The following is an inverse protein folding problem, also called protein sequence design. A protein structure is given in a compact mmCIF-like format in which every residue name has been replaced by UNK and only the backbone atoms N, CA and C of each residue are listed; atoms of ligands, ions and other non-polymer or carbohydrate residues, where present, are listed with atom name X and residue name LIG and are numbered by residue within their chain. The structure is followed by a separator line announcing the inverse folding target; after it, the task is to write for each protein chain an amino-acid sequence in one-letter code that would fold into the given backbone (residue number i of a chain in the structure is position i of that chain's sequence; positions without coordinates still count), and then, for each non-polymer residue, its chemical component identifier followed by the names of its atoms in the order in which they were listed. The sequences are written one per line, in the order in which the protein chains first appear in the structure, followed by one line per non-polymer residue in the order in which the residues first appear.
data_IF_716609491852
#
_entry.id   IF_716609491852
#
_cell.length_a   1.000
_cell.length_b   1.000
_cell.length_c   1.000
_cell.angle_alpha   90.00
_cell.angle_beta   90.00
_cell.angle_gamma   90.00
#
_symmetry.space_group_name_H-M   'P 1'
#
loop_
_entity.id
_entity.type
_entity.pdbx_description
1 polymer ?
#
# COMPACT_ATOMS: atom_id res chain seq x y z
N UNK A 1 -22.22 33.19 5.97
CA UNK A 1 -22.23 31.74 5.55
C UNK A 1 -21.14 31.20 4.96
N UNK A 2 -20.18 30.80 5.55
CA UNK A 2 -19.52 29.42 5.92
C UNK A 2 -19.85 28.40 4.86
N UNK A 3 -19.22 28.20 3.90
CA UNK A 3 -18.64 27.44 2.76
C UNK A 3 -17.85 27.20 2.55
N UNK A 4 -16.71 27.25 3.51
CA UNK A 4 -14.49 27.08 3.28
C UNK A 4 -14.84 26.38 4.46
N UNK A 5 -15.69 25.66 5.06
CA UNK A 5 -15.24 24.45 6.07
C UNK A 5 -15.96 23.25 5.99
N UNK A 6 -16.42 22.86 4.94
CA UNK A 6 -17.12 22.18 4.25
C UNK A 6 -16.03 20.94 3.75
N UNK A 7 -14.82 21.63 3.16
CA UNK A 7 -14.07 20.68 2.87
C UNK A 7 -12.63 20.38 3.50
N UNK A 8 -12.43 20.48 4.75
CA UNK A 8 -11.61 19.70 5.96
C UNK A 8 -11.78 18.87 6.21
N UNK A 9 -12.90 18.57 6.09
CA UNK A 9 -13.54 17.07 7.13
C UNK A 9 -13.48 16.07 5.67
N UNK A 10 -12.42 15.60 5.17
CA UNK A 10 -12.56 14.69 4.01
C UNK A 10 -11.70 13.55 5.27
N UNK A 11 -12.52 12.92 6.15
CA UNK A 11 -12.24 11.54 7.17
C UNK A 11 -12.33 10.40 5.94
N UNK A 12 -12.40 10.18 5.11
CA UNK A 12 -12.28 9.11 3.66
C UNK A 12 -11.39 8.83 2.91
N UNK A 13 -10.31 9.74 3.14
CA UNK A 13 -8.98 9.50 2.70
C UNK A 13 -8.26 8.18 3.21
N UNK A 14 -8.62 7.45 2.79
CA UNK A 14 -7.50 5.70 3.33
C UNK A 14 -6.24 6.19 3.34
N UNK A 15 -5.56 5.55 4.06
CA UNK A 15 -3.97 5.96 3.45
C UNK A 15 -3.52 4.63 2.75
N UNK A 16 -3.20 4.57 1.54
CA UNK A 16 -3.09 3.95 0.76
C UNK A 16 -1.23 4.06 0.58
N UNK A 17 -0.73 2.78 0.72
CA UNK A 17 0.47 2.43 0.82
C UNK A 17 1.44 1.76 -0.21
N UNK A 18 2.16 1.75 -0.67
CA UNK A 18 2.93 1.01 -1.78
C UNK A 18 4.18 -0.05 -1.04
N UNK A 19 4.29 -1.01 -1.31
CA UNK A 19 5.54 -1.62 -0.51
C UNK A 19 5.99 -3.15 -1.31
N UNK A 20 6.94 -3.69 -0.54
CA UNK A 20 7.34 -4.90 -0.52
C UNK A 20 7.25 -5.72 0.52
N UNK A 21 6.83 -6.69 0.38
CA UNK A 21 6.32 -7.79 1.48
C UNK A 21 8.11 -8.38 1.96
N UNK A 22 8.39 -8.00 3.34
CA UNK A 22 9.56 -8.21 3.62
C UNK A 22 9.36 -9.59 4.53
N UNK A 23 8.39 -10.00 5.12
CA UNK A 23 8.04 -10.94 6.01
C UNK A 23 6.75 -11.59 6.06
N UNK A 24 6.41 -12.64 6.28
CA UNK A 24 5.19 -13.00 6.28
C UNK A 24 5.21 -13.69 7.62
N UNK A 25 4.42 -13.41 8.75
CA UNK A 25 4.12 -13.46 9.99
C UNK A 25 3.13 -14.68 10.05
N UNK A 26 3.34 -15.26 11.02
CA UNK A 26 1.86 -16.55 11.46
C UNK A 26 0.31 -15.78 11.31
N UNK A 27 -0.15 -16.95 10.18
CA UNK A 27 -1.30 -16.53 9.89
C UNK A 27 -1.25 -15.48 8.97
N UNK A 28 -2.44 -14.29 8.90
CA UNK A 28 -2.67 -13.41 8.11
C UNK A 28 -2.20 -11.84 8.06
N UNK A 29 -1.05 -12.60 8.75
CA UNK A 29 0.07 -10.55 9.28
C UNK A 29 1.39 -10.89 8.10
N UNK A 30 1.72 -9.75 7.94
CA UNK A 30 2.73 -9.23 7.01
C UNK A 30 3.40 -7.95 7.20
N UNK A 31 4.63 -8.18 7.44
CA UNK A 31 6.20 -7.43 7.37
C UNK A 31 5.73 -6.66 5.61
N UNK A 32 5.29 -5.13 5.39
CA UNK A 32 5.62 -4.66 4.48
C UNK A 32 6.49 -3.25 4.53
N UNK A 33 8.19 -3.62 3.75
CA UNK A 33 8.74 -2.24 3.63
C UNK A 33 7.67 -0.98 2.31
N UNK A 34 7.81 0.08 3.08
CA UNK A 34 7.20 1.33 1.76
C UNK A 34 8.68 1.85 1.10
N UNK A 35 8.38 2.26 0.03
CA UNK A 35 9.33 2.88 -0.83
C UNK A 35 10.16 4.17 0.12
N UNK A 36 10.10 4.43 0.95
CA UNK A 36 10.61 5.16 1.70
C UNK A 36 11.41 4.40 2.82
N UNK A 37 11.60 3.44 3.10
CA UNK A 37 11.85 2.36 3.87
C UNK A 37 11.64 1.88 5.46
N UNK A 38 9.93 2.79 5.31
CA UNK A 38 9.22 2.34 6.29
C UNK A 38 8.97 1.08 6.97
N UNK A 39 8.63 0.39 7.54
CA UNK A 39 8.16 -0.51 8.01
C UNK A 39 6.44 -0.70 8.62
N UNK A 40 5.77 -1.28 7.76
CA UNK A 40 4.24 -1.15 7.74
C UNK A 40 3.77 -2.88 8.17
N UNK A 41 3.28 -2.73 9.52
CA UNK A 41 2.47 -4.37 9.39
C UNK A 41 1.55 -4.28 9.06
N UNK A 42 0.78 -5.49 7.80
CA UNK A 42 -0.05 -5.03 7.01
C UNK A 42 -0.73 -6.60 7.55
N UNK A 43 -2.26 -6.86 7.17
CA UNK A 43 -2.84 -8.17 7.02
C UNK A 43 -3.26 -8.42 6.11
N UNK A 44 -3.47 -9.81 5.36
CA UNK A 44 -4.20 -10.06 3.87
C UNK A 44 -4.61 -12.11 4.24
N UNK A 45 -5.93 -11.50 3.73
CA UNK A 45 -6.26 -13.43 3.95
C UNK A 45 -5.55 -14.34 2.10
N UNK A 46 -4.89 -13.11 1.50
CA UNK A 46 -4.46 -13.90 0.30
C UNK A 46 -3.19 -14.16 0.94
N UNK A 47 -2.58 -15.10 0.16
CA UNK A 47 -0.73 -15.60 0.29
C UNK A 47 -0.14 -14.51 -0.76
N UNK A 48 0.72 -13.99 -0.07
CA UNK A 48 2.16 -12.85 -1.13
C UNK A 48 3.21 -13.16 -0.41
N UNK A 49 4.19 -13.97 -1.03
CA UNK A 49 5.68 -14.27 -0.87
C UNK A 49 6.30 -13.42 -0.61
N UNK A 50 7.33 -13.35 0.23
CA UNK A 50 8.21 -12.26 0.27
C UNK A 50 8.72 -11.82 -0.49
N UNK A 51 9.37 -10.48 -0.76
CA UNK A 51 9.52 -9.86 -2.06
C UNK A 51 8.28 -9.44 -3.15
N UNK A 52 7.24 -9.83 -2.94
CA UNK A 52 6.06 -9.54 -3.34
C UNK A 52 5.57 -8.07 -3.40
N UNK A 53 5.18 -7.24 -4.67
CA UNK A 53 5.08 -6.07 -4.55
C UNK A 53 3.46 -5.98 -3.72
N UNK A 54 2.77 -5.62 -2.82
CA UNK A 54 1.78 -4.91 -2.57
C UNK A 54 1.19 -3.57 -1.89
N UNK A 55 -0.21 -3.25 -2.51
CA UNK A 55 -0.40 -2.08 -2.08
C UNK A 55 -1.55 -2.25 -1.35
N UNK A 56 -1.38 -1.80 0.65
CA UNK A 56 -1.95 -1.31 1.32
C UNK A 56 -2.67 -0.60 1.43
N UNK A 57 -4.07 -0.52 2.17
CA UNK A 57 -5.06 0.52 2.19
C UNK A 57 -5.72 -0.09 3.67
N UNK A 58 -4.98 1.06 4.74
CA UNK A 58 -5.47 0.82 6.20
C UNK A 58 -4.96 -0.41 6.82
N UNK A 59 -3.87 -0.47 6.52
CA UNK A 59 -3.02 -1.97 7.26
C UNK A 59 -3.86 -3.01 6.84
N UNK A 60 -4.18 -3.14 5.72
CA UNK A 60 -4.84 -4.29 4.71
C UNK A 60 -4.41 -4.50 3.52
N UNK A 61 -3.43 -5.75 3.07
CA UNK A 61 -2.95 -5.45 1.49
C UNK A 61 -4.53 -5.88 0.62
N UNK A 62 -4.45 -4.88 -0.29
CA UNK A 62 -6.08 -5.14 -1.17
C UNK A 62 -5.22 -5.64 -2.45
N UNK A 63 -4.01 -5.66 -2.67
CA UNK A 63 -3.81 -6.63 -4.07
C UNK A 63 -2.29 -6.10 -4.16
N UNK A 64 -1.96 -7.01 -5.26
CA UNK A 64 -0.48 -6.73 -5.61
C UNK A 64 -0.35 -4.93 -5.94
N UNK A 65 0.62 -4.86 -5.41
CA UNK A 65 1.54 -2.71 -5.91
C UNK A 65 1.63 -3.06 -7.26
N UNK A 66 1.95 -2.26 -8.03
CA UNK A 66 2.81 -1.99 -9.37
C UNK A 66 3.95 -1.73 -8.60
N UNK A 67 4.64 -2.39 -8.23
CA UNK A 67 6.02 -1.07 -8.46
C UNK A 67 6.29 -0.66 -9.62
N UNK A 68 6.27 0.55 -10.29
CA UNK A 68 6.46 1.15 -11.24
C UNK A 68 7.65 0.78 -11.57
N UNK A 69 8.17 -0.41 -12.40
CA UNK A 69 8.86 -0.64 -13.23
C UNK A 69 8.85 -1.60 -14.58
N UNK A 70 7.96 -0.86 -14.86
CA UNK A 70 7.30 -1.66 -16.19
C UNK A 70 7.40 -0.34 -17.37
N UNK A 71 8.68 -0.22 -17.84
CA UNK A 71 9.02 0.61 -19.01
C UNK A 71 7.97 1.32 -19.48
N UNK A 72 7.66 2.68 -19.32
CA UNK A 72 7.86 3.25 -21.04
C UNK A 72 8.73 3.31 -21.81
N UNK A 73 8.52 2.67 -22.75
CA UNK A 73 8.97 2.46 -23.72
C UNK A 73 8.65 3.27 -24.65
N UNK A 74 9.81 4.97 -24.86
CA UNK A 74 9.31 5.60 -25.65
C UNK A 74 10.32 5.57 -26.54
N UNK A 75 9.99 5.02 -27.98
CA UNK A 75 10.23 4.64 -29.07
C UNK A 75 9.45 6.12 -30.04
N UNK A 76 11.08 6.37 -30.19
CA UNK A 76 11.22 7.85 -31.03
C UNK A 76 10.95 7.79 -32.14
#
# INVERSE_FOLDING_TARGET
MNDALKNIFNPDRKVTIFGTVKQRLSGSRYIVEDVLGNIVPAQSSDYYPTGASVRVEDGVIVGRGALNGEHRVYEV
#
